data_IF_232010074667
#
_entry.id   IF_232010074667
#
_cell.length_a   1.000
_cell.length_b   1.000
_cell.length_c   1.000
_cell.angle_alpha   90.00
_cell.angle_beta   90.00
_cell.angle_gamma   90.00
#
_symmetry.space_group_name_H-M   'P 1'
#
loop_
_entity.id
_entity.type
_entity.pdbx_description
1 polymer ?
#
# COMPACT_ATOMS: atom_id res chain seq x y z
N UNK A 1 -3.95 1.82 -2.47
CA UNK A 1 -2.76 1.75 -3.33
C UNK A 1 -1.84 2.48 -2.66
N UNK A 2 -0.61 1.79 -2.64
CA UNK A 2 0.39 1.84 -1.25
C UNK A 2 1.31 2.96 -1.67
N UNK A 3 1.07 4.09 -2.60
CA UNK A 3 2.01 5.21 -2.71
C UNK A 3 2.21 5.12 -4.32
N UNK A 4 2.66 6.60 -4.76
CA UNK A 4 3.27 6.99 -5.58
C UNK A 4 4.95 7.24 -5.51
N UNK A 5 5.52 7.87 -4.46
CA UNK A 5 6.39 7.50 -3.64
C UNK A 5 7.02 6.61 -2.39
N UNK A 6 7.73 5.71 -2.44
CA UNK A 6 8.22 5.08 -1.54
C UNK A 6 9.67 5.16 -1.31
N UNK A 7 10.01 5.37 -0.22
CA UNK A 7 11.51 5.18 -0.02
C UNK A 7 12.00 4.23 1.35
N UNK A 8 13.05 3.33 0.77
CA UNK A 8 13.63 2.24 1.78
C UNK A 8 14.06 3.21 3.01
N UNK A 9 13.70 2.01 3.71
CA UNK A 9 13.55 2.25 5.34
C UNK A 9 12.41 3.18 5.99
N UNK A 10 12.06 4.01 5.21
CA UNK A 10 10.40 4.95 6.32
C UNK A 10 9.66 4.67 5.31
N UNK A 11 9.34 4.12 4.26
CA UNK A 11 8.23 3.49 4.09
C UNK A 11 7.47 4.44 2.87
N UNK A 12 6.32 4.57 3.00
CA UNK A 12 5.16 5.41 1.55
C UNK A 12 5.59 6.86 2.15
N UNK A 13 5.67 7.59 1.11
CA UNK A 13 5.75 9.14 1.34
C UNK A 13 5.13 9.98 0.65
N UNK A 14 4.66 9.20 -0.23
CA UNK A 14 3.55 10.62 -0.74
C UNK A 14 2.22 9.45 -1.64
N UNK A 15 1.23 9.56 -1.03
CA UNK A 15 0.12 8.81 -1.12
C UNK A 15 -0.49 9.28 -2.88
N UNK A 16 -1.35 8.19 -3.49
CA UNK A 16 -1.88 8.87 -4.71
C UNK A 16 -2.88 9.86 -5.00
N UNK A 17 -3.50 10.33 -3.70
CA UNK A 17 -4.50 11.16 -3.73
C UNK A 17 -3.57 12.26 -3.10
N UNK A 18 -2.33 12.20 -3.08
CA UNK A 18 -1.14 13.63 -3.12
C UNK A 18 -1.03 13.69 -1.83
N UNK A 19 -1.11 12.82 -1.24
CA UNK A 19 -0.73 13.22 0.69
C UNK A 19 0.36 12.63 1.15
N UNK A 20 1.47 13.83 1.86
CA UNK A 20 2.54 12.70 2.45
C UNK A 20 2.36 11.80 3.66
N UNK A 21 3.03 11.19 4.01
CA UNK A 21 3.43 10.33 4.98
C UNK A 21 1.96 9.38 5.18
N UNK A 22 1.43 8.57 4.41
CA UNK A 22 -0.13 8.00 4.81
C UNK A 22 0.19 7.13 5.66
N UNK A 23 -0.69 7.42 6.45
CA UNK A 23 -0.96 6.33 7.81
C UNK A 23 -0.98 4.87 7.30
N UNK A 24 -1.36 4.62 5.88
CA UNK A 24 -1.84 3.15 5.19
C UNK A 24 -1.09 3.49 3.66
N UNK A 25 0.52 2.12 3.59
CA UNK A 25 0.67 2.25 2.21
C UNK A 25 1.39 0.94 1.70
N UNK A 26 2.05 -0.11 2.54
CA UNK A 26 2.13 -1.07 2.35
C UNK A 26 2.10 -1.92 3.11
N UNK A 27 1.06 -3.20 3.14
CA UNK A 27 0.82 -4.38 4.04
C UNK A 27 -0.24 -4.84 4.37
N UNK A 28 -0.44 -5.80 5.43
CA UNK A 28 -1.59 -5.74 5.99
C UNK A 28 -1.90 -5.15 7.59
N UNK A 29 -3.24 -4.64 7.59
CA UNK A 29 -3.68 -3.44 8.71
C UNK A 29 -4.82 -4.65 9.41
N UNK A 30 -4.47 -4.57 10.75
CA UNK A 30 -5.59 -5.48 11.47
C UNK A 30 -6.49 -4.27 12.13
N UNK A 31 -7.76 -4.30 12.50
CA UNK A 31 -8.70 -3.23 13.22
C UNK A 31 -9.93 -4.24 13.50
N UNK A 32 -9.45 -4.25 15.17
CA UNK A 32 -10.79 -5.28 15.47
C UNK A 32 -10.94 -6.36 14.68
N UNK A 33 -12.12 -6.63 14.09
CA UNK A 33 -12.27 -8.25 13.21
C UNK A 33 -12.32 -8.02 11.31
N UNK A 34 -11.28 -6.80 11.47
CA UNK A 34 -11.58 -6.51 9.89
C UNK A 34 -10.06 -6.43 9.28
N UNK A 35 -9.34 -7.02 8.59
CA UNK A 35 -8.22 -6.98 8.24
C UNK A 35 -8.55 -6.47 6.67
N UNK A 36 -7.62 -5.36 6.44
CA UNK A 36 -6.97 -4.59 5.15
C UNK A 36 -5.90 -4.74 4.83
N UNK A 37 -5.41 -5.35 2.94
CA UNK A 37 -4.70 -5.60 2.67
C UNK A 37 -4.42 -4.05 1.98
N UNK A 38 -3.41 -3.99 1.73
CA UNK A 38 -3.41 -2.28 1.27
C UNK A 38 -1.78 -2.82 -0.03
N UNK A 39 -1.66 -3.21 -1.25
CA UNK A 39 -0.50 -2.94 -1.94
C UNK A 39 -0.65 -1.83 -2.74
N UNK A 40 0.77 -1.59 -3.57
CA UNK A 40 0.77 -0.68 -4.44
C UNK A 40 -0.22 -0.83 -5.29
N UNK A 41 -0.40 -1.88 -6.07
CA UNK A 41 -1.31 -2.10 -6.97
C UNK A 41 -0.51 -1.42 -8.51
N UNK A 42 -2.00 -1.70 -9.65
CA UNK A 42 -1.31 -1.46 -10.73
C UNK A 42 -1.43 -0.23 -11.42
N UNK A 43 -1.55 1.54 -10.79
CA UNK A 43 -1.42 2.44 -11.30
C UNK A 43 0.00 2.52 -11.83
N UNK A 44 0.29 4.28 -12.37
CA UNK A 44 0.78 4.41 -13.08
C UNK A 44 1.67 5.36 -12.53
N UNK A 45 2.95 5.47 -12.35
CA UNK A 45 3.79 6.92 -11.47
C UNK A 45 4.11 6.58 -10.39
N UNK A 46 5.49 5.57 -9.96
CA UNK A 46 5.77 5.55 -9.27
C UNK A 46 7.28 5.69 -9.25
N UNK A 47 7.55 6.00 -7.88
CA UNK A 47 9.06 5.98 -7.73
C UNK A 47 9.26 5.22 -6.13
N UNK A 48 10.51 4.35 -6.02
CA UNK A 48 10.78 3.09 -5.45
C UNK A 48 9.96 2.63 -4.61
N UNK A 49 8.60 2.49 -5.69
CA UNK A 49 7.41 1.58 -5.30
C UNK A 49 6.79 1.08 -6.71
N UNK A 50 7.49 -0.48 -6.82
CA UNK A 50 6.99 -1.45 -8.02
C UNK A 50 5.42 -1.51 -7.60
N UNK A 51 5.04 -1.95 -9.01
CA UNK A 51 3.69 -2.87 -8.98
C UNK A 51 3.47 -3.96 -8.31
N UNK A 52 2.25 -4.14 -7.76
CA UNK A 52 2.33 -5.02 -7.32
C UNK A 52 0.16 -5.81 -7.67
N UNK A 53 0.15 -6.93 -7.15
CA UNK A 53 -0.95 -7.64 -7.05
C UNK A 53 -1.05 -8.56 -6.16
N UNK A 54 -2.29 -8.85 -5.70
CA UNK A 54 -1.91 -9.70 -3.91
C UNK A 54 -3.50 -10.55 -4.50
N UNK A 55 -3.42 -11.80 -3.98
CA UNK A 55 -4.02 -13.08 -4.27
C UNK A 55 -4.68 -13.49 -2.99
N UNK A 56 -5.94 -13.53 -2.23
CA UNK A 56 -6.04 -13.53 -1.18
C UNK A 56 -7.28 -14.88 -1.11
N UNK A 57 -6.27 -16.03 -0.12
CA UNK A 57 -7.66 -17.21 -0.02
C UNK A 57 -8.57 -17.05 0.86
N UNK A 58 -9.58 -16.74 1.06
CA UNK A 58 -10.25 -16.99 2.29
C UNK A 58 -10.78 -18.28 2.55
N UNK A 59 -10.79 -19.09 3.68
CA UNK A 59 -10.88 -20.12 4.18
C UNK A 59 -11.96 -20.24 5.19
N UNK A 60 -12.62 -20.97 5.51
CA UNK A 60 -14.04 -20.97 6.19
C UNK A 60 -13.46 -22.14 7.54
#
# INVERSE_FOLDING_TARGET
>A
HGGCVRLPFIGGVLSPERKFFPKYSLGKYTEKNTTMIVTSGLGKFRLFNPPEIVVIDLIN
#
